data_IF_038067615549
#
_entry.id   IF_038067615549
#
_cell.length_a   1.000
_cell.length_b   1.000
_cell.length_c   1.000
_cell.angle_alpha   90.00
_cell.angle_beta   90.00
_cell.angle_gamma   90.00
#
_symmetry.space_group_name_H-M   'P 1'
#
loop_
_entity.id
_entity.type
_entity.pdbx_description
1 polymer ?
#
# COMPACT_ATOMS: atom_id res chain seq x y z
N UNK A 1 22.68 -15.82 -16.73
CA UNK A 1 21.28 -16.82 -16.14
C UNK A 1 20.53 -16.60 -14.99
N UNK A 2 21.45 -15.61 -13.83
CA UNK A 2 20.41 -16.08 -12.37
C UNK A 2 19.79 -14.32 -12.64
N UNK A 3 20.55 -13.00 -13.34
CA UNK A 3 19.99 -12.27 -13.95
C UNK A 3 18.39 -12.25 -14.33
N UNK A 4 18.30 -12.78 -15.16
CA UNK A 4 17.12 -13.85 -16.89
C UNK A 4 16.14 -14.23 -15.36
N UNK A 5 16.55 -14.76 -14.59
CA UNK A 5 15.39 -15.21 -13.60
C UNK A 5 14.93 -14.67 -12.79
N UNK A 6 15.70 -13.84 -12.23
CA UNK A 6 15.47 -12.82 -11.11
C UNK A 6 14.51 -11.37 -11.68
N UNK A 7 15.05 -11.38 -13.08
CA UNK A 7 13.57 -10.67 -13.57
C UNK A 7 12.64 -11.10 -14.25
N UNK A 8 12.52 -12.25 -14.18
CA UNK A 8 11.50 -13.25 -14.76
C UNK A 8 10.13 -13.06 -13.40
N UNK A 9 10.97 -13.33 -12.45
CA UNK A 9 10.58 -13.71 -10.90
C UNK A 9 10.06 -12.10 -10.23
N UNK A 10 11.08 -11.18 -10.88
CA UNK A 10 9.93 -9.57 -10.33
C UNK A 10 8.82 -9.18 -11.23
N UNK A 11 8.93 -9.56 -12.56
CA UNK A 11 7.35 -9.71 -13.11
C UNK A 11 6.40 -10.69 -12.58
N UNK A 12 6.77 -11.78 -12.14
CA UNK A 12 5.71 -12.84 -11.67
C UNK A 12 5.44 -11.94 -10.72
N UNK A 13 5.96 -11.42 -9.77
CA UNK A 13 5.18 -10.97 -8.16
C UNK A 13 4.23 -9.60 -8.42
N UNK A 14 5.04 -8.97 -9.79
CA UNK A 14 3.99 -8.09 -10.21
C UNK A 14 2.78 -8.41 -10.59
N UNK A 15 2.30 -9.24 -11.87
CA UNK A 15 1.13 -9.98 -11.89
C UNK A 15 0.35 -10.32 -10.90
N UNK A 16 1.34 -11.52 -9.92
CA UNK A 16 0.49 -11.77 -9.23
C UNK A 16 -0.52 -11.08 -7.95
N UNK A 17 0.34 -9.48 -8.17
CA UNK A 17 -0.14 -8.74 -7.21
C UNK A 17 1.04 -8.52 -5.70
N UNK A 18 1.94 -9.55 -6.02
CA UNK A 18 2.61 -9.56 -4.08
C UNK A 18 3.51 -8.19 -4.56
N UNK A 19 3.15 -6.93 -4.07
CA UNK A 19 3.76 -5.91 -4.47
C UNK A 19 4.81 -5.81 -3.69
N UNK A 20 4.72 -6.10 -2.82
CA UNK A 20 5.62 -6.13 -1.15
C UNK A 20 7.22 -6.98 -1.50
N UNK A 21 6.73 -8.09 -2.27
CA UNK A 21 7.38 -9.11 -2.71
C UNK A 21 8.13 -8.50 -3.74
N UNK A 22 7.71 -7.96 -5.24
CA UNK A 22 7.76 -7.36 -5.81
C UNK A 22 9.62 -6.21 -5.61
N UNK A 23 8.84 -5.50 -4.80
CA UNK A 23 9.84 -4.35 -3.99
C UNK A 23 11.24 -5.20 -3.61
N UNK A 24 11.17 -6.24 -2.72
CA UNK A 24 12.22 -6.84 -2.91
C UNK A 24 13.09 -6.96 -3.60
N UNK A 25 12.49 -8.19 -4.55
CA UNK A 25 13.23 -8.76 -5.86
C UNK A 25 14.00 -7.72 -6.83
N UNK A 26 13.07 -6.16 -6.71
CA UNK A 26 13.60 -5.03 -7.75
C UNK A 26 14.94 -4.47 -6.93
N UNK A 27 14.67 -4.51 -5.78
CA UNK A 27 15.90 -4.20 -5.20
C UNK A 27 16.95 -5.07 -5.14
N UNK A 28 16.72 -6.46 -5.14
CA UNK A 28 17.98 -7.65 -5.57
C UNK A 28 18.88 -7.13 -6.87
N UNK A 29 17.53 -6.53 -7.80
CA UNK A 29 18.36 -6.51 -9.37
C UNK A 29 18.83 -4.93 -9.06
N UNK A 30 19.15 -4.19 -8.40
CA UNK A 30 19.64 -2.80 -8.37
C UNK A 30 18.64 -1.98 -8.55
N UNK A 31 17.35 -2.51 -8.62
CA UNK A 31 16.88 -0.91 -9.20
C UNK A 31 17.04 0.04 -8.09
N UNK A 32 16.90 1.40 -8.72
CA UNK A 32 17.31 2.13 -7.90
C UNK A 32 15.48 2.73 -6.92
N UNK A 33 15.49 3.12 -5.49
CA UNK A 33 14.29 3.50 -5.14
C UNK A 33 13.19 4.44 -5.69
N UNK A 34 13.25 5.38 -6.92
CA UNK A 34 12.84 6.49 -7.92
C UNK A 34 12.14 5.48 -8.65
N UNK A 35 12.86 4.11 -9.07
CA UNK A 35 11.94 3.53 -10.49
C UNK A 35 10.95 2.12 -9.51
N UNK A 36 11.26 2.31 -8.22
CA UNK A 36 9.81 0.81 -7.60
C UNK A 36 8.96 2.11 -6.76
N UNK A 37 9.35 3.52 -6.84
CA UNK A 37 8.52 4.31 -6.68
C UNK A 37 6.89 4.07 -6.54
N UNK A 38 6.53 3.59 -7.71
CA UNK A 38 5.24 3.22 -7.77
C UNK A 38 4.56 1.68 -7.52
N UNK A 39 5.84 0.75 -7.26
CA UNK A 39 4.92 -0.41 -6.62
C UNK A 39 5.13 -0.08 -5.14
N UNK A 40 6.18 0.19 -4.66
CA UNK A 40 6.21 0.30 -3.36
C UNK A 40 5.06 0.80 -2.67
N UNK A 41 4.35 2.17 -3.62
CA UNK A 41 2.63 2.67 -3.28
C UNK A 41 1.39 1.79 -3.66
N UNK A 42 1.88 1.37 -4.39
CA UNK A 42 0.78 0.07 -5.10
C UNK A 42 0.51 -1.11 -3.80
N UNK A 43 2.00 -1.55 -2.92
CA UNK A 43 2.22 -2.07 -2.24
C UNK A 43 1.55 -1.22 -0.84
N UNK A 44 1.78 -0.14 -0.85
CA UNK A 44 0.51 0.85 0.59
C UNK A 44 -0.74 0.92 -0.04
N UNK A 45 -1.20 0.62 -1.09
CA UNK A 45 -2.27 0.75 -1.46
C UNK A 45 -3.31 -0.30 -1.00
N UNK A 46 -2.03 -1.75 -1.34
CA UNK A 46 -2.92 -3.08 -0.74
C UNK A 46 -3.05 -3.43 0.70
N UNK A 47 -1.88 -2.77 1.51
CA UNK A 47 -2.21 -2.94 2.71
C UNK A 47 -3.08 -2.00 3.50
N UNK A 48 -3.13 -1.05 3.22
CA UNK A 48 -4.23 0.14 3.91
C UNK A 48 -5.73 -0.30 3.07
N UNK A 49 -6.17 -0.15 1.51
CA UNK A 49 -7.35 -0.19 1.31
C UNK A 49 -7.43 -1.42 0.88
N UNK A 50 -6.63 -2.73 0.46
CA UNK A 50 -7.16 -4.54 0.03
C UNK A 50 -7.71 -5.20 2.03
N UNK A 51 -6.62 -4.66 2.94
CA UNK A 51 -6.46 -5.34 3.98
C UNK A 51 -6.93 -4.48 4.98
N UNK A 52 -6.97 -3.32 5.19
CA UNK A 52 -7.08 -2.52 6.51
C UNK A 52 -6.13 -2.41 7.88
N UNK A 53 -5.08 -3.11 7.27
CA UNK A 53 -3.98 -3.20 8.28
C UNK A 53 -3.30 -2.00 8.50
N UNK A 54 -3.80 -1.38 9.45
CA UNK A 54 -2.39 0.24 9.92
C UNK A 54 -1.47 -0.49 10.59
N UNK A 55 -0.64 -1.51 11.06
CA UNK A 55 0.46 -1.72 11.74
C UNK A 55 0.98 -2.00 10.58
N UNK A 56 0.47 -3.22 9.66
CA UNK A 56 1.64 -3.26 8.25
C UNK A 56 1.78 -2.20 7.34
N UNK A 57 0.52 -0.80 7.34
CA UNK A 57 0.38 -0.23 6.79
C UNK A 57 1.70 1.44 6.85
N UNK A 58 1.69 1.50 8.48
CA UNK A 58 2.77 1.77 8.94
C UNK A 58 4.01 1.73 8.54
N UNK A 59 4.40 0.20 8.83
CA UNK A 59 5.84 -0.17 8.76
C UNK A 59 6.33 -0.39 7.29
N UNK A 60 5.55 -1.00 6.40
CA UNK A 60 5.91 -0.51 5.20
C UNK A 60 6.29 0.48 4.72
N UNK A 61 5.63 2.01 5.00
CA UNK A 61 5.73 2.99 4.52
C UNK A 61 7.03 3.35 5.17
N UNK A 62 7.72 3.12 6.32
CA UNK A 62 8.53 3.37 6.95
C UNK A 62 9.83 2.58 6.76
N UNK A 63 9.58 1.45 6.13
CA UNK A 63 10.14 0.44 5.65
C UNK A 63 10.70 0.93 4.06
N UNK A 64 9.79 1.94 3.56
CA UNK A 64 9.57 2.55 2.23
C UNK A 64 10.57 3.81 2.30
N UNK A 65 11.34 4.58 3.14
CA UNK A 65 11.37 5.76 3.38
C UNK A 65 10.12 6.97 2.87
N UNK A 66 8.48 6.20 3.08
CA UNK A 66 7.81 7.42 2.59
C UNK A 66 6.94 8.05 3.59
N UNK A 67 7.10 9.02 3.73
CA UNK A 67 6.58 9.40 4.77
C UNK A 67 4.91 9.60 5.23
N UNK A 68 4.45 10.33 6.37
CA UNK A 68 3.14 10.20 6.67
C UNK A 68 2.17 10.96 5.73
N UNK A 69 2.91 12.29 5.46
CA UNK A 69 2.33 13.02 4.64
C UNK A 69 1.81 12.08 3.22
N UNK A 70 3.34 12.45 2.94
CA UNK A 70 3.31 11.55 1.39
C UNK A 70 1.91 10.27 1.36
N UNK A 71 1.84 9.62 1.97
CA UNK A 71 0.99 8.23 2.46
C UNK A 71 -0.56 8.73 2.34
N UNK A 72 -0.58 10.07 2.96
CA UNK A 72 -2.06 10.70 3.36
C UNK A 72 -2.55 10.43 1.66
N UNK A 73 -1.93 11.68 1.32
CA UNK A 73 -1.98 12.05 0.00
C UNK A 73 -2.18 11.44 -1.08
N UNK A 74 -1.82 10.24 -1.63
CA UNK A 74 -1.67 9.58 -2.31
C UNK A 74 -3.19 7.95 -2.32
N UNK A 75 -2.92 7.42 -0.69
CA UNK A 75 -4.41 7.12 -0.17
C UNK A 75 -5.47 7.78 -0.75
N UNK A 76 -5.84 9.13 -0.39
CA UNK A 76 -6.87 10.24 -1.13
C UNK A 76 -6.87 9.97 -2.24
N UNK A 77 -5.92 10.50 -3.18
CA UNK A 77 -5.78 10.59 -4.64
C UNK A 77 -6.52 9.40 -5.00
N UNK A 78 -6.18 7.76 -4.62
CA UNK A 78 -5.80 6.97 -5.32
C UNK A 78 -7.43 6.09 -4.75
N UNK A 79 -7.90 7.30 -3.53
CA UNK A 79 -9.74 6.46 -3.70
C UNK A 79 -10.33 7.33 -4.69
N UNK A 80 -10.09 8.33 -5.28
CA UNK A 80 -10.50 9.21 -5.79
C UNK A 80 -10.60 8.41 -6.97
N UNK A 81 -9.71 7.96 -7.60
CA UNK A 81 -9.06 7.27 -8.77
C UNK A 81 -10.09 6.02 -9.04
N UNK A 82 -10.35 5.55 -7.84
CA UNK A 82 -10.70 4.15 -7.67
C UNK A 82 -12.29 4.25 -7.72
N UNK A 83 -12.78 5.27 -7.44
CA UNK A 83 -14.73 5.92 -7.70
C UNK A 83 -14.52 6.37 -8.81
N UNK A 84 -14.02 7.25 -9.57
CA UNK A 84 -14.27 7.27 -10.63
C UNK A 84 -14.30 6.33 -11.84
N UNK A 85 -13.30 5.40 -11.53
CA UNK A 85 -13.21 4.06 -12.75
C UNK A 85 -14.34 3.04 -12.28
N UNK A 86 -15.27 3.46 -11.14
CA UNK A 86 -16.15 2.42 -10.55
C UNK A 86 -16.14 1.55 -10.02
N UNK A 87 -14.84 1.59 -8.88
CA UNK A 87 -13.89 0.34 -8.29
C UNK A 87 -14.39 0.09 -6.88
N UNK A 88 -15.46 0.53 -6.68
CA UNK A 88 -16.59 0.74 -5.44
C UNK A 88 -16.13 -0.20 -4.35
N UNK A 89 -16.23 -1.22 -4.65
CA UNK A 89 -15.51 -2.59 -3.45
C UNK A 89 -14.56 -2.62 -2.75
N UNK A 90 -13.56 -1.57 -2.96
CA UNK A 90 -12.26 -1.20 -2.18
C UNK A 90 -12.75 -0.46 -1.47
N UNK A 91 -13.34 0.57 -1.22
CA UNK A 91 -13.96 1.62 -0.64
C UNK A 91 -15.12 1.57 -0.24
N UNK A 92 -16.01 0.64 -0.31
CA UNK A 92 -17.28 -0.21 0.85
C UNK A 92 -16.94 -0.08 2.07
N UNK A 93 -17.48 0.93 3.23
CA UNK A 93 -17.56 0.48 4.39
C UNK A 93 -16.83 -0.67 4.90
N UNK A 94 -15.86 -0.96 5.63
CA UNK A 94 -15.19 -1.97 7.04
C UNK A 94 -15.26 -1.80 7.93
N UNK A 95 -15.70 -3.19 9.05
CA UNK A 95 -15.52 -3.17 10.29
C UNK A 95 -14.15 -3.06 10.70
N UNK A 96 -14.22 -1.87 11.52
CA UNK A 96 -12.79 -1.67 12.12
C UNK A 96 -12.84 -1.79 13.98
N UNK A 97 -12.03 -2.89 14.13
CA UNK A 97 -12.08 -3.42 15.36
C UNK A 97 -11.60 -2.72 16.41
N UNK A 98 -10.75 -1.33 15.90
CA UNK A 98 -10.04 -0.67 16.94
C UNK A 98 -11.27 0.68 17.33
N UNK A 99 -12.13 1.03 16.39
CA UNK A 99 -13.35 1.82 16.63
C UNK A 99 -14.63 1.26 16.96
N UNK A 100 -14.52 -0.30 16.87
CA UNK A 100 -16.12 -0.90 17.07
C UNK A 100 -17.18 -0.39 16.06
N UNK A 101 -17.17 -0.02 14.74
CA UNK A 101 -17.78 0.73 14.08
C UNK A 101 -17.35 -0.13 12.46
N UNK A 102 -18.26 0.55 11.60
CA UNK A 102 -18.12 0.21 10.54
C UNK A 102 -17.75 1.78 9.59
N UNK A 103 -16.37 1.69 9.10
CA UNK A 103 -15.87 2.64 8.62
C UNK A 103 -15.63 2.82 7.00
N UNK A 104 -16.20 4.10 6.71
CA UNK A 104 -15.72 4.05 5.16
C UNK A 104 -14.29 4.20 5.10
N UNK A 105 -13.96 4.11 3.11
CA UNK A 105 -12.35 4.09 3.20
C UNK A 105 -11.77 4.97 4.14
N UNK A 106 -12.16 6.85 4.07
CA UNK A 106 -12.31 8.10 4.53
C UNK A 106 -12.07 8.00 5.50
N UNK A 107 -12.91 7.45 6.61
CA UNK A 107 -12.97 7.66 7.95
C UNK A 107 -11.81 6.82 8.56
N UNK A 108 -11.44 5.26 7.92
CA UNK A 108 -10.57 4.80 8.29
C UNK A 108 -8.99 5.28 7.91
N UNK A 109 -8.92 5.89 6.83
CA UNK A 109 -7.75 6.92 6.19
C UNK A 109 -7.85 7.71 7.27
N UNK A 110 -8.86 8.81 7.90
CA UNK A 110 -8.31 9.49 8.79
C UNK A 110 -8.07 9.17 10.57
N UNK A 111 -8.84 8.29 10.85
CA UNK A 111 -8.53 7.28 12.00
C UNK A 111 -7.23 6.82 11.73
N UNK A 112 -6.51 5.95 10.74
CA UNK A 112 -4.85 5.89 10.58
C UNK A 112 -4.36 6.53 11.18
N UNK A 113 -3.95 8.09 10.14
CA UNK A 113 -3.34 9.58 10.58
C UNK A 113 -3.28 9.97 11.90
N UNK A 114 -4.74 10.08 12.60
CA UNK A 114 -4.86 10.28 13.20
C UNK A 114 -4.68 9.64 14.88
N UNK A 115 -4.16 8.33 14.60
CA UNK A 115 -3.38 7.54 15.36
C UNK A 115 -2.04 6.82 15.43
N UNK A 116 -1.52 8.20 14.24
CA UNK A 116 -0.26 7.16 13.36
C UNK A 116 1.03 7.19 14.37
N UNK A 117 0.92 8.28 15.57
CA UNK A 117 1.76 7.85 16.43
C UNK A 117 1.72 6.54 17.75
N UNK A 118 0.41 6.53 17.54
CA UNK A 118 -0.27 5.41 18.43
C UNK A 118 -0.31 3.69 18.20
N UNK A 119 0.15 3.44 16.66
CA UNK A 119 0.39 2.41 16.00
C UNK A 119 1.45 1.81 16.32
N UNK A 120 1.82 0.88 17.11
CA UNK A 120 2.98 0.06 17.49
C UNK A 120 2.83 -1.31 16.88
#
# INVERSE_FOLDING_TARGET
MEEKATQEKFKLEIEQRNFERAVVVALELGLRPEEIREIKFEALWQMAAVNRNAVGAKKLAQDFGISKEELKVFLGKKADEQRQEGNKRLLTPRYDHRSGKYLSFEEWVENLFKFWSKIE
#
